data_IF_870664362031
#
_entry.id   IF_870664362031
#
_cell.length_a   1.000
_cell.length_b   1.000
_cell.length_c   1.000
_cell.angle_alpha   90.00
_cell.angle_beta   90.00
_cell.angle_gamma   90.00
#
_symmetry.space_group_name_H-M   'P 1'
#
loop_
_entity.id
_entity.type
_entity.pdbx_description
1 polymer ?
#
# COMPACT_ATOMS: atom_id res chain seq x y z
N UNK A 1 10.39 27.17 33.55
CA UNK A 1 10.74 26.95 32.23
C UNK A 1 10.99 25.47 32.17
N UNK A 2 11.36 24.72 31.66
CA UNK A 2 11.17 23.39 31.46
C UNK A 2 11.75 23.64 30.09
N UNK A 3 13.06 23.16 29.55
CA UNK A 3 13.67 22.91 28.37
C UNK A 3 12.62 20.89 28.34
N UNK A 4 12.13 21.02 26.65
CA UNK A 4 12.14 19.98 26.35
C UNK A 4 13.33 19.28 25.80
N UNK A 5 13.94 18.45 26.60
CA UNK A 5 15.01 17.79 25.81
C UNK A 5 14.57 16.98 24.74
N UNK A 6 14.76 17.05 23.44
CA UNK A 6 14.39 15.80 22.53
C UNK A 6 15.31 14.70 22.50
N UNK A 7 14.68 13.94 23.09
CA UNK A 7 15.79 12.47 23.32
C UNK A 7 15.82 11.78 21.82
N UNK A 8 16.98 11.75 21.26
CA UNK A 8 17.68 10.96 20.23
C UNK A 8 16.91 9.54 20.33
N UNK A 9 16.07 9.07 20.65
CA UNK A 9 15.44 7.57 20.78
C UNK A 9 14.76 7.88 18.87
N UNK A 10 16.10 6.63 18.53
CA UNK A 10 14.90 5.88 16.83
C UNK A 10 13.43 5.82 17.27
N UNK A 11 13.50 6.74 16.09
CA UNK A 11 12.29 7.19 15.30
C UNK A 11 11.98 6.49 13.82
N UNK A 12 12.95 5.35 13.96
CA UNK A 12 13.43 4.57 12.60
C UNK A 12 12.39 3.29 12.11
N UNK A 13 11.07 3.92 11.61
CA UNK A 13 10.89 2.86 10.32
C UNK A 13 9.50 3.20 9.97
N UNK A 14 9.25 3.99 9.17
CA UNK A 14 7.59 4.55 8.70
C UNK A 14 7.25 3.82 7.51
N UNK A 15 8.19 3.63 6.40
CA UNK A 15 8.04 2.64 5.47
C UNK A 15 9.63 2.43 4.93
N UNK A 16 9.59 1.00 4.99
CA UNK A 16 10.87 0.32 4.55
C UNK A 16 10.37 -0.02 3.14
N UNK A 17 11.43 0.19 2.09
CA UNK A 17 11.29 -0.07 0.94
C UNK A 17 12.58 -1.47 1.06
N UNK A 18 12.27 -2.38 0.66
CA UNK A 18 13.10 -3.96 0.54
C UNK A 18 12.80 -3.55 -1.24
N UNK A 19 13.50 -4.52 -1.86
CA UNK A 19 14.01 -4.21 -3.46
C UNK A 19 12.70 -4.44 -4.35
N UNK A 20 11.56 -5.23 -4.15
CA UNK A 20 10.52 -5.16 -4.29
C UNK A 20 9.10 -4.93 -3.71
N UNK A 21 9.36 -4.41 -2.61
CA UNK A 21 8.37 -4.45 -1.70
C UNK A 21 8.55 -2.98 -0.90
N UNK A 22 7.39 -1.93 -0.58
CA UNK A 22 7.06 -0.72 -0.15
C UNK A 22 6.30 -1.01 1.15
N UNK A 23 6.39 -0.84 2.46
CA UNK A 23 5.71 -1.22 3.71
C UNK A 23 5.03 0.44 3.21
N UNK A 24 3.67 0.42 3.56
CA UNK A 24 2.97 1.78 3.63
C UNK A 24 3.14 1.92 5.35
N UNK A 25 2.67 0.80 5.91
CA UNK A 25 2.80 1.03 7.65
C UNK A 25 3.03 -0.33 8.19
N UNK A 26 4.66 -0.40 8.97
CA UNK A 26 4.19 -1.48 9.97
C UNK A 26 3.30 -1.68 10.82
N UNK A 27 2.37 -0.76 10.85
CA UNK A 27 1.51 -0.91 11.95
C UNK A 27 2.38 -1.12 13.63
N UNK A 28 3.47 -0.69 13.66
CA UNK A 28 4.16 -0.80 14.81
C UNK A 28 4.03 0.52 15.57
N UNK A 29 3.48 1.91 15.12
CA UNK A 29 3.46 2.64 16.00
C UNK A 29 1.16 3.32 16.26
N UNK A 30 1.16 4.35 16.70
CA UNK A 30 0.17 4.81 17.50
C UNK A 30 -0.41 4.97 15.78
N UNK A 31 -1.93 4.29 16.17
CA UNK A 31 -3.02 4.82 15.03
C UNK A 31 -3.27 5.83 13.86
N UNK A 32 -2.13 6.90 14.10
CA UNK A 32 -2.39 8.21 13.43
C UNK A 32 -1.68 8.18 12.08
N UNK A 33 -1.73 7.34 11.30
CA UNK A 33 -1.35 7.14 9.87
C UNK A 33 -2.44 7.16 8.97
N UNK A 34 -3.78 6.19 9.41
CA UNK A 34 -5.10 5.48 8.99
C UNK A 34 -5.90 6.48 9.54
N UNK A 35 -6.60 7.23 8.52
CA UNK A 35 -7.61 7.80 8.76
C UNK A 35 -9.38 7.04 8.24
N UNK A 36 -10.33 7.69 10.04
CA UNK A 36 -11.41 6.43 9.72
C UNK A 36 -12.08 7.25 8.48
N UNK A 37 -12.89 6.16 8.23
CA UNK A 37 -13.86 6.35 7.07
C UNK A 37 -14.90 5.95 8.07
N UNK A 38 -16.70 6.29 7.17
CA UNK A 38 -17.69 5.51 7.98
C UNK A 38 -17.79 5.32 9.38
N UNK A 39 -17.71 6.13 10.29
CA UNK A 39 -17.76 5.96 11.42
C UNK A 39 -16.87 4.93 12.34
N UNK A 40 -15.57 4.81 11.86
CA UNK A 40 -15.06 3.14 12.64
C UNK A 40 -14.21 3.56 13.78
N UNK A 41 -14.57 2.55 14.43
CA UNK A 41 -13.67 2.76 15.55
C UNK A 41 -11.98 1.41 15.28
N UNK A 42 -10.82 2.55 15.76
CA UNK A 42 -9.65 1.93 14.90
C UNK A 42 -9.39 1.60 16.46
N UNK A 43 -8.46 0.00 16.95
CA UNK A 43 -7.98 -0.14 17.79
C UNK A 43 -6.61 -1.11 17.34
N UNK A 44 -6.02 -1.70 18.14
CA UNK A 44 -4.73 -2.47 18.21
C UNK A 44 -5.55 -4.14 18.42
N UNK A 45 -4.98 -5.00 18.08
CA UNK A 45 -5.38 -6.85 18.35
C UNK A 45 -4.39 -7.27 18.37
N UNK A 46 -4.35 -8.01 19.43
CA UNK A 46 -2.77 -9.18 19.21
C UNK A 46 -3.10 -10.08 17.84
N UNK A 47 -1.69 -9.98 17.26
CA UNK A 47 -1.63 -10.94 16.19
C UNK A 47 -0.20 -12.01 16.39
N UNK A 48 -1.25 -13.41 17.14
CA UNK A 48 0.45 -14.17 17.40
C UNK A 48 1.84 -13.79 18.12
N UNK A 49 2.91 -12.97 17.30
CA UNK A 49 3.99 -12.36 17.97
C UNK A 49 3.81 -10.80 17.48
N UNK A 50 2.62 -10.77 16.91
CA UNK A 50 2.75 -8.59 16.55
C UNK A 50 1.44 -8.50 17.15
N UNK A 51 0.68 -7.32 16.02
CA UNK A 51 -0.43 -6.57 16.24
C UNK A 51 -1.27 -6.65 15.01
N UNK A 52 -2.45 -6.62 14.62
CA UNK A 52 -3.25 -6.43 14.10
C UNK A 52 -3.74 -4.31 14.17
N UNK A 53 -4.16 -3.95 12.74
CA UNK A 53 -4.79 -2.79 12.93
C UNK A 53 -6.39 -3.41 13.00
N UNK A 54 -7.31 -3.52 14.21
CA UNK A 54 -8.54 -3.79 14.47
C UNK A 54 -9.34 -2.48 13.58
N UNK A 55 -10.06 -2.50 12.69
CA UNK A 55 -11.80 -2.02 12.55
C UNK A 55 -12.66 -2.32 12.23
N UNK A 56 -13.62 -1.54 13.38
CA UNK A 56 -14.58 -1.77 13.69
C UNK A 56 -15.99 -1.05 13.11
N UNK A 57 -16.62 -1.72 12.85
CA UNK A 57 -18.16 -0.93 12.03
C UNK A 57 -19.41 -1.39 12.59
N UNK A 58 -20.62 -0.20 12.49
CA UNK A 58 -21.90 -0.53 12.87
C UNK A 58 -22.22 -1.02 11.64
N UNK A 59 -23.15 -2.12 11.72
CA UNK A 59 -24.40 -2.13 10.18
C UNK A 59 -25.11 -1.46 10.30
N UNK A 60 -25.90 -0.96 8.86
CA UNK A 60 -26.81 0.21 8.81
C UNK A 60 -26.47 1.41 9.24
N UNK A 61 -25.11 1.88 9.60
CA UNK A 61 -24.62 3.13 9.96
C UNK A 61 -24.52 3.82 8.43
N UNK A 62 -22.71 3.25 7.77
CA UNK A 62 -22.22 3.83 6.54
C UNK A 62 -22.24 2.08 5.29
N UNK A 63 -22.51 2.41 4.16
CA UNK A 63 -22.29 1.47 3.17
C UNK A 63 -21.05 1.12 3.26
N UNK A 64 -19.88 2.13 3.52
CA UNK A 64 -18.60 2.12 2.88
C UNK A 64 -17.80 2.55 4.46
N UNK A 65 -17.27 1.74 5.34
CA UNK A 65 -16.86 1.73 6.56
C UNK A 65 -14.86 1.05 6.68
N UNK A 66 -14.04 1.85 6.95
CA UNK A 66 -12.58 1.43 6.62
C UNK A 66 -12.00 2.62 6.98
N UNK A 67 -10.64 2.96 6.12
CA UNK A 67 -9.30 3.65 6.09
C UNK A 67 -9.05 4.05 4.92
N UNK A 68 -8.26 5.38 5.48
CA UNK A 68 -7.33 5.75 4.22
C UNK A 68 -5.79 6.24 4.78
N UNK A 69 -4.93 5.62 3.96
CA UNK A 69 -3.57 5.89 4.07
C UNK A 69 -3.03 6.57 2.70
N UNK A 70 -2.13 7.47 3.46
CA UNK A 70 -1.47 8.32 2.25
C UNK A 70 -0.20 7.61 2.04
N UNK A 71 0.16 7.38 0.65
CA UNK A 71 0.96 6.41 0.28
C UNK A 71 2.45 7.16 -0.03
N UNK A 72 2.54 9.03 -0.25
CA UNK A 72 3.58 9.76 0.28
C UNK A 72 4.57 9.74 -0.56
N UNK A 73 5.79 9.53 -0.27
CA UNK A 73 7.08 9.54 -0.75
C UNK A 73 7.32 8.19 -0.97
N UNK A 74 6.54 6.81 -0.87
CA UNK A 74 6.49 6.00 -1.91
C UNK A 74 7.32 5.62 -3.36
N UNK A 75 7.61 4.71 -3.82
CA UNK A 75 8.37 4.58 -5.04
C UNK A 75 7.27 3.98 -5.97
N UNK A 76 5.58 4.99 -6.14
CA UNK A 76 4.24 4.40 -6.27
C UNK A 76 4.65 3.97 -7.89
N UNK A 77 5.63 4.74 -8.22
CA UNK A 77 6.11 5.06 -10.06
C UNK A 77 6.24 3.07 -11.07
N UNK A 78 6.52 2.68 -9.66
CA UNK A 78 7.05 0.78 -9.76
C UNK A 78 5.72 -0.13 -9.02
N UNK A 79 4.95 0.48 -8.71
CA UNK A 79 3.88 0.36 -8.32
C UNK A 79 3.07 -1.00 -9.44
N UNK A 80 3.56 -2.54 -8.88
CA UNK A 80 2.63 -3.57 -9.52
C UNK A 80 1.62 -4.52 -8.89
N UNK A 81 1.23 -4.35 -7.78
CA UNK A 81 -0.33 -4.37 -6.91
C UNK A 81 0.18 -3.87 -4.96
N UNK A 82 -1.04 -4.16 -4.71
CA UNK A 82 -0.99 -4.04 -2.87
C UNK A 82 -1.60 -5.42 -2.42
N UNK A 83 -0.43 -5.37 -1.47
CA UNK A 83 -0.67 -6.86 -0.60
C UNK A 83 -0.72 -6.89 0.62
N UNK A 84 -1.63 -7.62 1.64
CA UNK A 84 -1.62 -7.13 3.13
C UNK A 84 -2.08 -9.14 3.60
N UNK A 85 -1.97 -8.56 4.94
CA UNK A 85 -2.93 -10.22 5.70
C UNK A 85 -4.15 -9.42 6.05
N UNK A 86 -5.24 -10.35 6.18
CA UNK A 86 -6.64 -9.44 6.93
C UNK A 86 -7.52 -10.60 7.23
N UNK A 87 -8.39 -10.49 8.18
CA UNK A 87 -9.68 -11.27 8.47
C UNK A 87 -10.56 -10.33 8.80
N UNK A 88 -11.63 -11.36 8.92
CA UNK A 88 -12.64 -10.21 8.99
C UNK A 88 -13.62 -11.33 9.77
N UNK A 89 -15.02 -10.71 10.91
CA UNK A 89 -15.95 -11.29 11.64
C UNK A 89 -17.06 -10.31 11.64
N UNK A 90 -18.22 -10.61 10.77
CA UNK A 90 -18.52 -11.86 10.20
C UNK A 90 -17.55 -11.53 8.69
N UNK A 91 -17.95 -12.64 7.99
CA UNK A 91 -17.28 -12.53 6.40
C UNK A 91 -17.74 -11.25 5.86
N UNK A 92 -17.45 -10.55 5.24
CA UNK A 92 -17.35 -8.93 4.62
C UNK A 92 -16.31 -8.66 3.23
N UNK A 93 -17.29 -8.16 2.19
CA UNK A 93 -16.08 -7.69 1.00
C UNK A 93 -15.70 -6.21 1.22
N UNK A 94 -14.22 -6.88 1.29
CA UNK A 94 -13.41 -5.30 1.12
C UNK A 94 -13.19 -5.06 -0.35
N UNK A 95 -13.49 -3.40 -0.28
CA UNK A 95 -12.69 -2.83 -1.23
C UNK A 95 -11.28 -2.50 -1.15
N UNK A 96 -10.30 -2.10 -2.61
CA UNK A 96 -9.49 -1.67 -1.70
C UNK A 96 -9.38 -0.69 -2.83
N UNK A 97 -9.21 0.71 -2.63
CA UNK A 97 -9.50 1.74 -3.82
C UNK A 97 -7.89 2.62 -4.19
N UNK A 98 -7.01 2.43 -5.17
CA UNK A 98 -6.12 3.47 -5.31
C UNK A 98 -6.72 4.92 -5.88
N UNK A 99 -6.06 6.04 -5.23
CA UNK A 99 -6.77 7.27 -5.23
C UNK A 99 -6.00 8.20 -5.92
N UNK A 100 -5.96 8.88 -7.24
CA UNK A 100 -5.19 9.42 -7.90
C UNK A 100 -5.07 10.86 -7.33
N UNK A 101 -4.24 12.15 -7.19
CA UNK A 101 -4.39 13.26 -6.80
C UNK A 101 -5.24 14.34 -7.66
N UNK A 102 -5.67 13.93 -8.61
CA UNK A 102 -7.01 14.58 -9.34
C UNK A 102 -8.11 13.49 -8.62
N UNK A 103 -8.10 13.29 -8.17
CA UNK A 103 -9.65 12.11 -7.66
C UNK A 103 -10.05 11.43 -8.48
N UNK A 104 -9.53 10.73 -9.42
CA UNK A 104 -9.46 9.21 -10.00
C UNK A 104 -9.48 8.32 -9.27
N UNK A 105 -9.98 7.23 -9.19
CA UNK A 105 -10.35 6.41 -8.91
C UNK A 105 -10.24 5.14 -9.17
N UNK A 106 -9.60 3.68 -8.82
CA UNK A 106 -9.58 2.39 -9.26
C UNK A 106 -9.76 1.80 -7.94
N UNK A 107 -10.56 0.63 -8.36
CA UNK A 107 -11.32 -0.16 -7.64
C UNK A 107 -10.65 -1.89 -7.45
N UNK A 108 -9.98 -2.55 -6.42
CA UNK A 108 -9.96 -3.68 -6.54
C UNK A 108 -10.99 -4.06 -5.30
N UNK A 109 -11.81 -5.28 -5.35
CA UNK A 109 -12.37 -6.48 -4.77
C UNK A 109 -12.44 -7.68 -3.87
N UNK A 110 -12.13 -7.93 -2.91
CA UNK A 110 -12.27 -9.42 -2.42
C UNK A 110 -12.95 -9.89 -1.44
N UNK A 111 -13.15 -10.81 -0.84
CA UNK A 111 -14.25 -11.49 0.39
C UNK A 111 -12.96 -12.05 1.21
N UNK A 112 -13.34 -11.27 2.23
CA UNK A 112 -13.15 -11.69 3.72
C UNK A 112 -13.92 -12.36 4.69
N UNK A 113 -13.57 -14.17 4.27
CA UNK A 113 -14.49 -14.87 4.75
C UNK A 113 -14.04 -15.90 5.80
N UNK A 114 -12.60 -15.66 6.56
CA UNK A 114 -12.33 -16.15 7.74
C UNK A 114 -12.00 -15.39 8.98
N UNK A 115 -12.28 -16.13 9.91
CA UNK A 115 -11.81 -15.02 11.30
C UNK A 115 -10.30 -15.64 11.69
N UNK A 116 -9.38 -16.35 10.76
CA UNK A 116 -7.64 -16.80 10.41
C UNK A 116 -7.32 -15.81 9.59
N UNK A 117 -6.26 -14.76 10.25
CA UNK A 117 -5.54 -13.86 8.87
C UNK A 117 -4.94 -14.89 8.03
N UNK A 118 -5.49 -14.27 6.33
CA UNK A 118 -4.81 -14.91 5.35
C UNK A 118 -4.26 -13.46 4.42
N UNK A 119 -3.36 -14.38 3.66
CA UNK A 119 -2.32 -13.31 2.78
C UNK A 119 -3.34 -12.43 1.81
N UNK A 120 -3.61 -11.50 1.26
CA UNK A 120 -4.56 -10.66 0.25
C UNK A 120 -3.28 -10.18 -0.82
N UNK A 121 -3.23 -10.69 -2.16
CA UNK A 121 -2.85 -10.19 -3.08
C UNK A 121 -3.28 -9.54 -4.29
N UNK A 122 -3.27 -8.24 -4.52
CA UNK A 122 -4.17 -7.67 -6.01
C UNK A 122 -3.08 -6.95 -6.32
N UNK A 123 -2.98 -7.91 -7.44
CA UNK A 123 -1.88 -6.88 -9.13
C UNK A 123 -2.33 -6.11 -9.16
N UNK A 124 -1.95 -4.87 -10.00
CA UNK A 124 -2.33 -3.56 -10.62
C UNK A 124 -3.18 -3.36 -11.09
N UNK A 125 -3.37 -4.81 -12.53
CA UNK A 125 -4.21 -4.93 -13.63
C UNK A 125 -5.47 -5.05 -13.54
N UNK A 126 -6.09 -5.69 -11.49
CA UNK A 126 -6.99 -6.24 -11.18
C UNK A 126 -7.71 -5.16 -11.13
N UNK A 127 -7.32 -3.64 -10.95
CA UNK A 127 -7.64 -2.13 -10.44
C UNK A 127 -8.48 -1.49 -11.42
N UNK A 128 -9.72 -1.60 -11.94
CA UNK A 128 -10.62 -0.78 -12.42
C UNK A 128 -11.16 -0.03 -12.05
N UNK A 129 -10.95 1.40 -12.92
CA UNK A 129 -11.77 2.93 -12.95
C UNK A 129 -12.65 2.60 -12.50
N UNK A 130 -13.64 3.75 -11.34
CA UNK A 130 -15.02 3.68 -10.57
C UNK A 130 -15.44 5.28 -10.80
N UNK A 131 -17.22 5.12 -11.21
CA UNK A 131 -17.51 6.43 -11.13
C UNK A 131 -17.39 7.34 -12.96
N UNK A 132 -17.01 8.21 -13.18
CA UNK A 132 -16.45 9.05 -13.99
C UNK A 132 -15.41 8.99 -14.48
N UNK A 133 -14.61 7.69 -13.86
CA UNK A 133 -12.82 7.73 -14.72
C UNK A 133 -13.00 6.22 -15.54
N UNK A 134 -14.36 5.97 -16.43
CA UNK A 134 -13.95 4.74 -16.66
C UNK A 134 -13.27 4.67 -18.19
N UNK A 135 -12.43 3.92 -18.37
CA UNK A 135 -11.79 3.80 -19.34
C UNK A 135 -10.70 4.78 -19.42
N UNK A 136 -9.73 5.43 -18.24
CA UNK A 136 -8.97 5.85 -18.30
C UNK A 136 -8.11 4.57 -17.20
N UNK A 137 -6.71 4.53 -17.97
CA UNK A 137 -5.74 3.85 -17.30
C UNK A 137 -4.92 4.56 -16.00
N UNK A 138 -4.45 3.64 -15.33
CA UNK A 138 -3.75 4.21 -13.68
C UNK A 138 -2.53 4.66 -13.95
N UNK A 139 -2.45 5.90 -13.45
CA UNK A 139 -1.38 6.85 -13.47
C UNK A 139 -1.00 6.59 -11.81
N UNK A 140 -0.08 5.66 -11.76
CA UNK A 140 0.88 5.26 -10.67
C UNK A 140 1.59 6.42 -10.20
N UNK A 141 2.40 7.51 -11.03
CA UNK A 141 3.14 8.32 -10.43
C UNK A 141 1.74 9.40 -9.96
N UNK A 142 1.01 9.54 -9.70
CA UNK A 142 -0.17 10.30 -9.27
C UNK A 142 -0.89 9.39 -8.14
N UNK A 143 -0.64 8.94 -7.54
CA UNK A 143 -1.16 7.93 -6.48
C UNK A 143 -1.10 8.82 -5.51
N UNK A 144 -1.85 8.89 -4.59
CA UNK A 144 -2.00 9.50 -3.07
C UNK A 144 -2.47 9.24 -2.30
N UNK A 145 -3.35 7.96 -2.15
CA UNK A 145 -3.63 7.09 -1.14
C UNK A 145 -4.52 5.82 -1.76
N UNK A 146 -4.24 4.79 -0.73
CA UNK A 146 -5.10 3.53 -0.55
C UNK A 146 -6.17 3.69 0.20
N UNK A 147 -7.45 2.92 0.47
CA UNK A 147 -8.20 3.40 0.79
C UNK A 147 -8.84 1.73 0.91
N UNK A 148 -9.00 1.23 2.12
CA UNK A 148 -9.66 -0.28 2.24
C UNK A 148 -10.74 0.14 2.98
N UNK A 149 -11.73 -0.28 2.88
CA UNK A 149 -13.17 -0.14 3.05
C UNK A 149 -14.29 -1.47 2.91
N UNK A 150 -14.57 -1.82 3.92
CA UNK A 150 -15.78 -2.90 4.22
C UNK A 150 -17.15 -2.37 3.28
N UNK A 151 -17.65 -3.23 2.60
CA UNK A 151 -19.21 -2.87 2.06
C UNK A 151 -19.40 -3.24 3.27
N UNK A 152 -20.24 -2.73 4.17
CA UNK A 152 -20.74 -3.16 5.41
C UNK A 152 -22.39 -3.59 5.26
N UNK A 153 -23.38 -3.52 4.24
CA UNK A 153 -24.32 -4.38 3.58
C UNK A 153 -23.77 -5.77 2.88
N UNK A 154 -22.90 -6.46 2.90
CA UNK A 154 -22.24 -7.55 2.36
C UNK A 154 -22.46 -8.38 3.21
N UNK A 155 -22.75 -8.20 4.39
CA UNK A 155 -23.13 -8.89 5.74
C UNK A 155 -23.96 -9.66 5.62
N UNK A 156 -24.06 -10.63 6.94
CA UNK A 156 -25.09 -10.90 7.50
C UNK A 156 -25.97 -10.57 8.71
N UNK A 157 -25.15 -8.97 9.01
CA UNK A 157 -25.30 -8.62 10.21
C UNK A 157 -27.16 -7.79 9.98
N UNK A 158 -27.19 -8.09 11.85
CA UNK A 158 -29.01 -7.02 11.88
C UNK A 158 -28.30 -5.53 11.99
N UNK A 159 -29.33 -4.57 11.37
CA UNK A 159 -28.93 -3.18 11.85
C UNK A 159 -28.80 -2.77 13.43
N UNK A 160 -27.83 -2.35 13.37
CA UNK A 160 -27.26 -1.98 14.93
C UNK A 160 -25.37 -2.77 15.48
N UNK A 161 -25.47 -4.18 14.65
CA UNK A 161 -24.74 -4.74 15.21
C UNK A 161 -23.42 -4.52 14.56
N UNK A 162 -22.26 -5.00 15.17
CA UNK A 162 -20.58 -4.33 15.38
C UNK A 162 -20.50 -5.68 14.44
N UNK A 163 -19.81 -5.11 13.06
CA UNK A 163 -18.64 -5.88 12.15
C UNK A 163 -17.15 -5.25 12.22
N UNK A 164 -16.53 -6.00 12.27
CA UNK A 164 -15.02 -6.18 12.71
C UNK A 164 -14.22 -6.78 10.90
N UNK A 165 -13.24 -6.25 10.70
CA UNK A 165 -11.94 -6.47 9.97
C UNK A 165 -10.67 -5.96 10.65
N UNK A 166 -9.40 -7.27 10.34
CA UNK A 166 -8.16 -6.48 10.94
C UNK A 166 -7.57 -7.10 9.79
N UNK A 167 -6.39 -5.91 9.36
CA UNK A 167 -5.39 -5.70 8.52
C UNK A 167 -3.97 -5.82 8.87
N UNK A 168 -3.24 -6.42 8.56
CA UNK A 168 -1.43 -6.32 9.10
C UNK A 168 -0.24 -6.55 7.87
N UNK A 169 0.52 -5.55 7.57
CA UNK A 169 1.36 -5.59 6.50
C UNK A 169 1.41 -5.17 5.59
N UNK A 170 0.45 -3.49 5.37
CA UNK A 170 -0.12 -3.40 4.21
C UNK A 170 1.35 -2.88 3.46
N UNK A 171 1.46 -3.05 2.35
CA UNK A 171 2.98 -2.90 1.64
C UNK A 171 2.15 -2.98 -0.33
N UNK A 172 2.66 -1.81 -1.06
CA UNK A 172 2.95 -1.96 -2.22
C UNK A 172 4.00 -2.71 -3.01
N UNK A 173 3.91 -3.87 -3.49
CA UNK A 173 4.41 -4.69 -4.41
C UNK A 173 4.88 -3.97 -5.39
N UNK A 174 6.26 -3.71 -5.78
CA UNK A 174 6.81 -2.85 -6.71
C UNK A 174 7.29 -3.84 -7.87
N UNK A 175 7.66 -3.33 -9.26
CA UNK A 175 8.57 -4.22 -9.88
C UNK A 175 9.76 -3.98 -10.11
N UNK A 176 10.84 -4.60 -10.23
CA UNK A 176 12.37 -4.53 -10.30
C UNK A 176 12.87 -3.88 -10.62
N UNK A 177 13.60 -3.49 -10.11
CA UNK A 177 14.30 -2.29 -10.67
C UNK A 177 15.03 -3.18 -12.13
N UNK A 178 14.96 -3.01 -12.95
CA UNK A 178 15.68 -3.08 -14.67
C UNK A 178 17.23 -2.83 -14.36
N UNK A 179 17.88 -3.80 -14.68
CA UNK A 179 18.94 -2.99 -14.95
C UNK A 179 18.87 -2.30 -16.43
N UNK A 180 18.71 -0.96 -15.96
CA UNK A 180 19.09 0.44 -17.20
C UNK A 180 20.44 0.29 -17.12
N UNK A 181 21.48 -0.48 -16.46
CA UNK A 181 22.68 -0.23 -16.31
C UNK A 181 23.11 -1.64 -17.78
N UNK A 182 22.48 -2.41 -17.94
CA UNK A 182 22.69 -3.07 -19.03
C UNK A 182 22.22 -2.95 -20.25
N UNK A 183 21.84 -1.63 -20.80
CA UNK A 183 21.50 -1.22 -21.89
C UNK A 183 22.32 -0.05 -22.46
N UNK A 184 23.39 0.07 -21.72
CA UNK A 184 24.18 1.03 -22.88
C UNK A 184 24.63 0.01 -24.27
N UNK A 185 24.89 0.46 -24.78
CA UNK A 185 25.46 0.35 -25.99
C UNK A 185 26.76 -0.24 -25.98
N UNK A 186 28.19 -1.25 -26.32
CA UNK A 186 29.34 -0.83 -25.69
C UNK A 186 29.90 0.62 -26.33
N UNK A 187 29.92 1.58 -25.67
CA UNK A 187 30.86 2.56 -26.01
C UNK A 187 32.04 2.01 -26.82
N UNK A 188 32.02 1.79 -28.35
CA UNK A 188 33.22 2.14 -29.18
C UNK A 188 33.83 3.05 -29.36
N UNK A 189 34.83 3.19 -29.45
CA UNK A 189 35.72 4.90 -28.93
C UNK A 189 36.77 4.89 -28.16
N UNK A 190 37.52 3.64 -27.87
CA UNK A 190 39.09 3.74 -27.51
C UNK A 190 39.68 4.46 -28.63
N UNK A 191 40.21 5.39 -29.02
CA UNK A 191 41.23 6.05 -29.87
C UNK A 191 42.78 5.03 -30.03
N UNK A 192 42.50 4.20 -31.07
CA UNK A 192 43.70 3.63 -31.17
C UNK A 192 44.84 5.07 -31.27
N UNK A 193 45.66 4.78 -30.21
CA UNK A 193 47.06 5.70 -30.38
C UNK A 193 48.17 4.51 -31.58
N UNK A 194 47.67 5.43 -32.63
CA UNK A 194 48.97 4.73 -33.57
C UNK A 194 50.23 4.93 -33.31
N UNK A 195 51.02 3.91 -32.32
CA UNK A 195 52.54 3.80 -32.07
C UNK A 195 53.43 3.46 -33.48
N UNK A 196 53.37 4.45 -34.30
CA UNK A 196 54.31 4.16 -35.49
C UNK A 196 55.83 3.54 -34.82
N UNK A 197 56.09 2.43 -36.13
CA UNK A 197 57.80 2.42 -35.37
C UNK A 197 59.32 3.70 -35.90
N UNK A 198 59.84 3.51 -34.94
CA UNK A 198 60.72 4.44 -35.65
C UNK A 198 61.88 3.35 -36.06
N UNK A 199 61.58 3.78 -37.41
CA UNK A 199 63.65 2.91 -37.93
C UNK A 199 64.44 4.03 -37.53
N UNK A 200 65.29 2.84 -36.96
CA UNK A 200 66.52 3.27 -37.15
C UNK A 200 67.53 2.41 -38.21
N UNK A 201 67.88 3.30 -39.09
CA UNK A 201 69.16 3.45 -39.36
C UNK A 201 69.54 4.49 -41.11
#
# INVERSE_FOLDING_TARGET
MRRIGFSRGESRRRSRIEATTALVDAFDAAPAAALPIGGVRLGWAPAGLGKELEIAYTFGGHRWAGIVMGVGHLPVHRLAGVTFRARATPAVRLHVVLEEREGAKFLATTLLSSAEPRPVEMALDRFRPAGADLGRPINTRRLRVIILVADTFSTNLQPGEEGKFWLDDLALQLTPLGDEASRMPPQNGAPQLNIGPRGGQ
#
